data_IF_947967931392
#
_entry.id   IF_947967931392
#
_cell.length_a   1.000
_cell.length_b   1.000
_cell.length_c   1.000
_cell.angle_alpha   90.00
_cell.angle_beta   90.00
_cell.angle_gamma   90.00
#
_symmetry.space_group_name_H-M   'P 1'
#
loop_
_entity.id
_entity.type
_entity.pdbx_description
1 polymer ?
#
# COMPACT_ATOMS: atom_id res chain seq x y z
N UNK A 1 55.10 -7.08 9.00
CA UNK A 1 54.19 -5.95 9.62
C UNK A 1 52.84 -5.91 9.33
N UNK A 2 52.08 -7.30 9.64
CA UNK A 2 50.91 -7.05 9.14
C UNK A 2 49.48 -6.39 9.74
N UNK A 3 49.63 -5.37 9.31
CA UNK A 3 48.35 -4.31 9.29
C UNK A 3 47.17 -5.07 9.09
N UNK A 4 45.99 -5.46 9.87
CA UNK A 4 44.55 -5.64 9.17
C UNK A 4 44.13 -4.28 9.10
N UNK A 5 44.61 -3.93 7.90
CA UNK A 5 43.66 -2.93 6.96
C UNK A 5 42.65 -3.66 6.92
N UNK A 6 41.67 -2.81 7.52
CA UNK A 6 40.33 -2.49 7.45
C UNK A 6 39.92 -2.86 5.77
N UNK A 7 39.02 -3.60 5.92
CA UNK A 7 38.68 -3.83 4.12
C UNK A 7 37.37 -2.51 3.64
N UNK A 8 37.75 -1.44 4.36
CA UNK A 8 36.55 -0.53 3.96
C UNK A 8 37.44 -0.04 2.57
N UNK A 9 36.89 0.15 1.22
CA UNK A 9 36.75 0.59 0.10
C UNK A 9 37.12 2.16 0.14
N UNK A 10 38.39 2.40 -0.13
CA UNK A 10 38.51 4.17 -0.35
C UNK A 10 37.06 4.74 -1.20
N UNK A 11 37.02 4.10 -1.78
CA UNK A 11 35.63 4.70 -2.66
C UNK A 11 34.64 3.15 -3.44
N UNK A 12 33.45 3.81 -4.07
CA UNK A 12 32.89 2.64 -4.48
C UNK A 12 33.09 2.54 -6.26
N UNK A 13 33.19 0.97 -6.59
CA UNK A 13 33.99 0.55 -7.78
C UNK A 13 34.03 1.28 -9.34
N UNK A 14 32.94 1.15 -9.21
CA UNK A 14 32.30 1.95 -10.59
C UNK A 14 33.02 4.10 -10.61
N UNK A 15 32.67 4.23 -9.14
CA UNK A 15 34.05 5.78 -9.13
C UNK A 15 35.24 5.62 -9.20
N UNK A 16 36.00 4.31 -8.91
CA UNK A 16 37.24 4.04 -8.59
C UNK A 16 37.88 3.90 -10.36
N UNK A 17 36.75 2.89 -10.80
CA UNK A 17 37.17 2.69 -12.55
C UNK A 17 37.52 4.35 -13.01
N UNK A 18 36.46 5.03 -13.18
CA UNK A 18 35.93 6.27 -13.98
C UNK A 18 37.52 7.60 -13.69
N UNK A 19 37.65 7.19 -11.98
CA UNK A 19 38.54 8.29 -11.94
C UNK A 19 40.00 7.51 -12.74
N UNK A 20 40.29 6.06 -12.43
CA UNK A 20 41.49 5.73 -12.57
C UNK A 20 41.52 5.49 -14.60
N UNK A 21 40.79 5.71 -15.24
CA UNK A 21 40.60 6.00 -16.70
C UNK A 21 40.52 7.72 -17.34
N UNK A 22 40.37 8.00 -15.95
CA UNK A 22 40.11 9.96 -16.37
C UNK A 22 42.22 9.96 -16.01
N UNK A 23 42.76 9.78 -14.45
CA UNK A 23 43.66 9.78 -14.91
C UNK A 23 44.90 9.31 -15.45
N UNK A 24 44.87 8.43 -16.21
CA UNK A 24 45.25 7.43 -17.46
C UNK A 24 45.68 8.71 -17.84
N UNK A 25 44.39 8.54 -18.96
CA UNK A 25 44.21 9.19 -19.97
C UNK A 25 44.97 10.71 -20.04
N UNK A 26 44.58 11.32 -19.08
CA UNK A 26 45.87 13.10 -18.63
C UNK A 26 47.34 12.43 -18.52
N UNK A 27 47.61 11.22 -18.21
CA UNK A 27 48.97 10.59 -18.02
C UNK A 27 50.00 10.43 -19.16
N UNK A 28 49.31 10.12 -19.88
CA UNK A 28 48.99 9.59 -21.80
C UNK A 28 49.22 10.78 -22.35
N UNK A 29 48.44 11.69 -22.10
CA UNK A 29 48.47 12.86 -22.84
C UNK A 29 47.13 13.00 -23.62
N UNK A 30 46.23 11.83 -23.81
CA UNK A 30 45.11 11.74 -24.25
C UNK A 30 43.83 12.95 -23.98
N UNK A 31 44.22 14.25 -22.72
CA UNK A 31 43.83 14.80 -22.63
C UNK A 31 44.62 15.98 -21.39
N UNK A 32 44.37 17.12 -21.74
CA UNK A 32 44.74 17.93 -21.15
C UNK A 32 45.17 18.09 -19.59
N UNK A 33 43.58 18.20 -19.03
CA UNK A 33 43.12 18.24 -17.69
C UNK A 33 42.30 17.07 -17.02
N UNK A 34 42.42 16.86 -15.86
CA UNK A 34 41.66 15.85 -15.08
C UNK A 34 39.92 16.78 -14.48
N UNK A 35 38.80 16.21 -15.42
CA UNK A 35 37.79 16.96 -14.97
C UNK A 35 37.24 16.82 -13.60
N UNK A 36 36.66 17.82 -12.99
CA UNK A 36 35.90 17.94 -11.75
C UNK A 36 35.20 16.52 -11.45
N UNK A 37 35.15 15.34 -10.88
CA UNK A 37 34.41 14.17 -10.56
C UNK A 37 33.77 14.15 -9.13
N UNK A 38 32.84 13.83 -8.85
CA UNK A 38 31.89 13.65 -7.59
C UNK A 38 31.62 11.76 -7.82
N UNK A 39 31.56 11.14 -6.75
CA UNK A 39 31.45 10.23 -6.35
C UNK A 39 30.10 9.46 -5.50
N UNK A 40 28.99 9.30 -5.68
CA UNK A 40 27.66 9.26 -5.02
C UNK A 40 26.94 7.65 -4.82
N UNK A 41 26.28 7.30 -3.99
CA UNK A 41 25.59 6.08 -3.66
C UNK A 41 24.27 5.83 -3.12
N UNK A 42 23.65 5.19 -4.35
CA UNK A 42 21.76 5.21 -4.68
C UNK A 42 21.37 4.36 -4.39
N UNK A 43 19.94 3.67 -4.55
CA UNK A 43 19.04 2.30 -5.06
C UNK A 43 19.51 1.62 -4.38
N UNK A 44 20.18 1.95 -2.84
CA UNK A 44 20.97 0.38 -2.01
C UNK A 44 19.86 -0.17 -1.94
N UNK A 45 19.12 -1.55 -1.99
CA UNK A 45 18.56 -2.57 -1.45
C UNK A 45 16.71 -2.05 -2.43
N UNK A 46 17.18 -1.51 -3.48
CA UNK A 46 15.60 -0.89 -4.24
C UNK A 46 15.40 0.04 -3.28
N UNK A 47 16.13 1.26 -3.14
CA UNK A 47 15.45 2.58 -2.62
C UNK A 47 15.07 3.13 -3.74
N UNK A 48 14.19 4.09 -3.45
CA UNK A 48 13.72 4.83 -4.62
C UNK A 48 14.86 6.10 -5.41
N UNK A 49 14.45 6.05 -6.87
CA UNK A 49 15.83 6.75 -6.88
C UNK A 49 14.88 7.72 -8.51
N UNK A 50 14.18 8.19 -8.08
CA UNK A 50 13.19 9.38 -9.16
C UNK A 50 13.95 10.45 -9.88
N UNK A 51 13.23 11.24 -10.35
CA UNK A 51 13.74 12.79 -10.98
C UNK A 51 14.54 13.41 -10.23
N UNK A 52 13.72 13.58 -8.98
CA UNK A 52 14.53 14.77 -7.95
C UNK A 52 15.44 13.98 -7.55
N UNK A 53 16.29 13.10 -7.24
CA UNK A 53 17.53 12.04 -6.86
C UNK A 53 18.26 12.91 -7.65
N UNK A 54 17.82 12.28 -9.10
CA UNK A 54 18.59 12.63 -10.37
C UNK A 54 19.01 14.69 -10.25
N UNK A 55 17.80 15.20 -10.08
CA UNK A 55 17.69 16.75 -10.51
C UNK A 55 18.59 16.86 -8.85
N UNK A 56 19.06 16.62 -7.67
CA UNK A 56 19.55 17.12 -6.59
C UNK A 56 21.27 16.81 -6.88
N UNK A 57 21.74 15.74 -7.70
CA UNK A 57 22.90 14.89 -7.94
C UNK A 57 23.46 16.10 -9.40
N UNK A 58 22.77 16.78 -10.26
CA UNK A 58 23.15 18.08 -11.12
C UNK A 58 22.72 19.39 -10.50
N UNK A 59 22.27 19.29 -9.63
CA UNK A 59 22.25 20.85 -8.32
C UNK A 59 23.69 20.81 -8.22
N UNK A 60 24.03 19.56 -7.15
CA UNK A 60 25.22 19.25 -6.80
C UNK A 60 26.56 19.79 -7.59
N UNK A 61 26.59 19.29 -8.31
CA UNK A 61 27.49 19.01 -9.37
C UNK A 61 27.61 20.80 -10.02
N UNK A 62 26.89 21.89 -9.70
CA UNK A 62 27.07 22.64 -10.04
C UNK A 62 27.47 23.65 -9.01
N UNK A 63 27.50 23.27 -7.76
CA UNK A 63 28.13 24.22 -6.62
C UNK A 63 29.32 24.64 -7.34
N UNK A 64 29.86 25.92 -6.48
CA UNK A 64 31.32 25.81 -6.40
C UNK A 64 32.32 24.96 -5.64
N UNK A 65 31.56 24.20 -4.58
CA UNK A 65 32.40 23.42 -4.36
C UNK A 65 31.73 22.15 -3.97
N UNK A 66 31.31 21.17 -4.74
CA UNK A 66 30.41 19.93 -4.78
C UNK A 66 31.11 19.22 -3.71
N UNK A 67 30.15 18.18 -3.01
CA UNK A 67 30.81 16.91 -2.10
C UNK A 67 31.37 16.18 -2.94
N UNK A 68 32.73 15.74 -2.57
CA UNK A 68 33.35 14.24 -3.10
C UNK A 68 32.66 13.25 -2.89
N UNK A 69 31.78 13.00 -1.81
CA UNK A 69 31.15 11.75 -1.35
C UNK A 69 29.43 12.51 -1.00
N UNK A 70 28.33 11.37 -1.63
CA UNK A 70 27.10 11.91 -1.34
C UNK A 70 26.03 10.58 -1.17
N UNK A 71 25.20 11.06 -0.60
CA UNK A 71 24.38 9.67 -0.51
C UNK A 71 22.85 10.79 -1.04
N UNK A 72 22.18 9.75 -1.84
CA UNK A 72 20.84 10.02 -2.54
C UNK A 72 19.35 9.70 -2.56
N UNK A 73 18.52 9.70 -1.86
CA UNK A 73 17.32 9.13 -1.57
C UNK A 73 17.13 8.78 -0.01
N UNK A 74 17.93 9.11 0.79
CA UNK A 74 18.00 9.09 2.06
C UNK A 74 18.26 10.75 2.36
N UNK A 75 17.56 10.70 4.00
CA UNK A 75 17.71 11.57 4.90
C UNK A 75 19.06 11.14 5.90
N UNK A 76 20.14 11.28 5.74
CA UNK A 76 21.24 11.38 6.57
C UNK A 76 21.61 12.37 7.65
N UNK A 77 21.57 12.64 9.03
CA UNK A 77 21.32 13.39 9.25
C UNK A 77 22.91 13.27 10.56
N UNK A 78 23.13 12.16 10.30
CA UNK A 78 24.76 11.26 10.94
C UNK A 78 25.88 11.66 10.37
N UNK A 79 25.86 11.03 9.26
CA UNK A 79 26.87 11.34 7.79
C UNK A 79 26.87 13.31 7.54
N UNK A 80 25.72 13.21 7.64
CA UNK A 80 25.59 14.82 6.66
C UNK A 80 25.88 14.84 4.91
N UNK A 81 25.98 13.50 4.45
CA UNK A 81 26.45 13.02 3.29
C UNK A 81 25.11 13.26 2.35
N UNK A 82 23.89 12.89 2.52
CA UNK A 82 23.06 13.11 2.01
C UNK A 82 22.60 14.14 1.04
N UNK A 83 22.10 14.58 -0.02
CA UNK A 83 22.05 15.57 -1.10
C UNK A 83 20.34 15.87 -0.52
N UNK A 84 19.72 17.30 -0.53
CA UNK A 84 18.85 17.75 -0.52
C UNK A 84 17.96 17.59 -2.20
N UNK A 85 16.69 16.89 -1.57
CA UNK A 85 15.53 16.73 -2.65
C UNK A 85 14.90 18.05 -2.95
N UNK A 86 15.18 18.40 -4.63
CA UNK A 86 14.40 19.55 -5.04
C UNK A 86 12.95 19.29 -5.38
N UNK A 87 12.69 20.31 -5.34
CA UNK A 87 10.96 19.49 -6.12
C UNK A 87 10.99 19.27 -7.68
N UNK A 88 10.42 17.93 -7.61
CA UNK A 88 10.20 17.71 -9.28
C UNK A 88 9.59 18.36 -9.92
N UNK A 89 10.75 19.02 -11.01
CA UNK A 89 9.81 19.97 -12.41
C UNK A 89 9.93 19.64 -13.61
N UNK A 90 10.24 18.33 -13.53
CA UNK A 90 10.27 17.24 -14.74
C UNK A 90 8.57 17.24 -15.47
N UNK A 91 8.57 17.77 -16.49
CA UNK A 91 6.76 17.68 -17.12
C UNK A 91 6.94 16.12 -17.37
N UNK A 92 5.78 15.61 -17.08
CA UNK A 92 4.72 14.46 -16.88
C UNK A 92 4.62 14.10 -18.32
N UNK A 93 5.35 13.32 -18.90
CA UNK A 93 5.12 12.52 -20.34
C UNK A 93 3.68 11.32 -20.68
N UNK A 94 3.59 11.10 -19.34
CA UNK A 94 2.13 9.99 -19.19
C UNK A 94 0.90 10.50 -19.35
N UNK A 95 0.25 9.34 -20.04
CA UNK A 95 -1.26 10.00 -20.52
C UNK A 95 -1.66 9.61 -19.45
N UNK A 96 -1.21 8.15 -18.59
CA UNK A 96 -2.24 7.87 -17.48
C UNK A 96 -1.29 7.13 -16.56
N UNK A 97 -1.15 7.82 -15.04
CA UNK A 97 -0.39 7.29 -14.40
C UNK A 97 -1.45 6.92 -13.13
N UNK A 98 -1.66 5.74 -12.66
CA UNK A 98 -2.82 4.85 -11.89
C UNK A 98 -1.46 4.04 -10.74
N UNK A 99 -2.60 4.26 -9.52
CA UNK A 99 -2.39 3.56 -8.19
C UNK A 99 -3.38 2.46 -7.79
N UNK A 100 -3.14 1.27 -7.49
CA UNK A 100 -4.55 0.29 -7.07
C UNK A 100 -3.64 -0.15 -5.47
N UNK A 101 -4.23 0.23 -4.94
CA UNK A 101 -4.31 -0.12 -3.56
C UNK A 101 -5.39 -1.58 -2.90
N UNK A 102 -4.27 -2.45 -3.18
CA UNK A 102 -5.03 -4.16 -2.50
C UNK A 102 -4.83 -4.45 -2.01
N UNK A 103 -5.19 -5.57 -1.71
CA UNK A 103 -5.15 -6.76 -0.34
C UNK A 103 -4.02 -7.95 -1.02
N UNK A 104 -3.41 -8.75 -0.18
CA UNK A 104 -2.60 -9.95 -0.77
C UNK A 104 -4.25 -10.79 -0.95
N UNK A 105 -3.86 -11.49 -1.63
CA UNK A 105 -5.03 -12.73 -2.54
C UNK A 105 -6.24 -11.96 -3.33
N UNK A 106 -6.56 -10.94 -3.28
CA UNK A 106 -7.92 -10.25 -3.66
C UNK A 106 -7.93 -10.18 -4.99
N UNK A 107 -6.85 -10.52 -5.66
CA UNK A 107 -6.99 -10.74 -7.12
C UNK A 107 -6.59 -9.09 -8.13
N UNK A 108 -6.30 -8.07 -6.96
CA UNK A 108 -6.35 -6.69 -7.18
C UNK A 108 -4.84 -6.92 -8.79
N UNK A 109 -3.48 -7.09 -8.18
CA UNK A 109 -2.43 -7.10 -9.17
C UNK A 109 -2.15 -7.93 -10.07
N UNK A 110 -3.50 -9.02 -10.59
CA UNK A 110 -3.66 -9.70 -11.64
C UNK A 110 -4.44 -8.91 -12.31
N UNK A 111 -5.73 -8.55 -11.72
CA UNK A 111 -6.34 -7.22 -12.57
C UNK A 111 -5.69 -5.80 -13.21
N UNK A 112 -4.68 -5.82 -12.59
CA UNK A 112 -3.95 -4.58 -13.16
C UNK A 112 -2.68 -5.18 -14.27
N UNK A 113 -2.50 -6.50 -13.94
CA UNK A 113 -1.79 -7.22 -15.03
C UNK A 113 -2.48 -7.08 -16.17
N UNK A 114 -3.91 -7.34 -16.25
CA UNK A 114 -4.80 -7.43 -17.48
C UNK A 114 -5.05 -5.94 -17.88
N UNK A 115 -5.46 -5.13 -17.07
CA UNK A 115 -5.49 -3.90 -17.45
C UNK A 115 -4.22 -3.52 -18.36
N UNK A 116 -2.93 -3.88 -18.18
CA UNK A 116 -1.56 -3.52 -19.13
C UNK A 116 -2.09 -4.01 -20.44
N UNK A 117 -2.22 -5.38 -20.32
CA UNK A 117 -2.30 -5.96 -21.46
C UNK A 117 -3.85 -5.83 -22.67
N UNK A 118 -4.87 -5.44 -22.11
CA UNK A 118 -5.98 -5.09 -22.36
C UNK A 118 -5.33 -3.54 -23.45
N UNK A 119 -4.91 -2.43 -22.32
CA UNK A 119 -4.38 -1.21 -22.98
C UNK A 119 -3.37 -1.51 -24.27
N UNK A 120 -2.56 -2.62 -23.67
CA UNK A 120 -1.40 -2.64 -24.83
C UNK A 120 -1.51 -3.10 -26.12
N UNK A 121 -2.31 -3.91 -25.98
CA UNK A 121 -2.81 -4.65 -27.05
C UNK A 121 -4.22 -3.93 -27.80
N UNK A 122 -4.75 -2.90 -27.53
CA UNK A 122 -5.76 -2.76 -27.66
C UNK A 122 -5.49 -0.79 -27.82
N UNK A 123 -4.73 -0.67 -27.83
CA UNK A 123 -4.02 0.68 -28.22
C UNK A 123 -2.49 0.84 -28.59
N UNK A 124 -1.80 1.65 -29.61
CA UNK A 124 -0.38 2.20 -30.02
C UNK A 124 0.19 2.28 -28.43
N UNK A 125 0.09 2.26 -27.45
CA UNK A 125 0.44 2.71 -26.44
C UNK A 125 1.63 1.98 -26.03
N UNK A 126 2.52 3.11 -25.00
CA UNK A 126 3.53 2.32 -24.24
C UNK A 126 2.35 1.73 -22.78
N UNK A 127 2.67 0.83 -22.55
CA UNK A 127 2.31 0.45 -20.92
C UNK A 127 3.22 -0.18 -20.13
N UNK A 128 3.16 0.23 -18.79
CA UNK A 128 4.44 0.03 -17.71
C UNK A 128 3.46 -0.34 -16.55
N UNK A 129 3.68 -1.46 -16.15
CA UNK A 129 3.62 -2.03 -14.62
C UNK A 129 4.61 -2.18 -13.88
N UNK A 130 4.63 -1.65 -12.28
CA UNK A 130 5.28 -2.06 -11.68
C UNK A 130 4.46 -2.78 -10.10
N UNK A 131 4.97 -3.57 -9.21
CA UNK A 131 3.65 -3.87 -8.36
C UNK A 131 5.08 -4.22 -7.31
N UNK A 132 4.14 -3.40 -5.98
CA UNK A 132 4.73 -3.56 -4.77
C UNK A 132 4.52 -4.52 -3.92
N UNK A 133 4.48 -5.50 -3.08
CA UNK A 133 3.99 -6.07 -2.51
C UNK A 133 4.52 -5.93 -0.84
N UNK A 134 3.96 -5.78 -0.20
CA UNK A 134 4.36 -6.32 1.40
C UNK A 134 5.25 -7.83 1.60
N UNK A 135 5.79 -8.02 2.72
CA UNK A 135 6.81 -8.65 3.18
C UNK A 135 5.83 -9.73 3.83
N UNK A 136 4.45 -9.53 4.33
CA UNK A 136 3.62 -10.73 4.91
C UNK A 136 3.09 -11.37 3.51
N UNK A 137 3.55 -12.53 4.06
CA UNK A 137 2.92 -13.82 2.74
C UNK A 137 1.44 -13.61 2.54
N UNK A 138 0.36 -12.86 3.60
CA UNK A 138 -1.05 -13.32 3.09
C UNK A 138 -1.50 -11.81 3.96
N UNK A 139 -2.42 -11.24 2.97
CA UNK A 139 -3.24 -10.35 3.62
C UNK A 139 -2.63 -8.77 3.93
N UNK A 140 -1.35 -8.81 3.11
CA UNK A 140 -0.71 -7.82 3.43
C UNK A 140 -0.70 -6.50 2.05
N UNK A 141 -0.42 -5.59 2.38
CA UNK A 141 -0.52 -4.50 1.48
C UNK A 141 -0.16 -5.21 -0.08
N UNK A 142 -0.66 -4.29 -1.37
CA UNK A 142 -0.30 -4.42 -2.52
C UNK A 142 -0.44 -3.36 -3.44
N UNK A 143 0.56 -2.60 -3.66
CA UNK A 143 0.30 -0.95 -4.56
C UNK A 143 0.83 -1.54 -5.95
N UNK A 144 -0.32 -1.72 -6.68
CA UNK A 144 0.04 -1.48 -8.48
C UNK A 144 0.56 -0.20 -9.26
N UNK A 145 1.75 0.08 -9.74
CA UNK A 145 2.06 0.97 -10.10
C UNK A 145 1.68 0.99 -11.77
N UNK A 146 0.43 1.71 -12.55
CA UNK A 146 0.58 1.53 -14.20
C UNK A 146 1.10 2.96 -14.40
N UNK A 147 1.47 2.54 -15.69
CA UNK A 147 1.56 3.86 -16.57
C UNK A 147 1.19 3.62 -17.86
N UNK A 148 0.47 4.54 -19.02
CA UNK A 148 0.22 4.76 -20.11
C UNK A 148 0.96 5.51 -20.51
N UNK A 149 1.59 5.59 -21.92
CA UNK A 149 2.13 6.75 -22.59
C UNK A 149 2.21 6.47 -24.03
N UNK A 150 2.23 7.83 -24.72
CA UNK A 150 2.13 7.60 -26.21
C UNK A 150 3.83 7.73 -26.48
N UNK A 151 4.62 7.66 -25.81
CA UNK A 151 5.87 7.89 -26.11
C UNK A 151 6.91 6.51 -25.02
N UNK A 152 7.61 6.31 -25.54
CA UNK A 152 8.77 5.09 -24.67
C UNK A 152 8.66 5.18 -23.22
N UNK A 153 8.28 4.04 -22.35
CA UNK A 153 7.86 4.78 -20.53
C UNK A 153 9.76 4.47 -20.10
N UNK A 154 10.36 5.68 -20.00
CA UNK A 154 11.68 5.14 -19.12
C UNK A 154 11.58 5.50 -17.42
N UNK A 155 10.14 5.61 -17.58
CA UNK A 155 10.05 5.79 -15.55
C UNK A 155 10.32 4.68 -14.99
N UNK A 156 11.71 4.24 -15.02
CA UNK A 156 12.11 2.86 -13.55
C UNK A 156 11.95 3.69 -12.05
N UNK A 157 10.84 4.07 -12.07
CA UNK A 157 10.59 5.17 -10.59
C UNK A 157 9.22 4.85 -10.32
N UNK A 158 8.80 4.57 -8.81
CA UNK A 158 7.36 4.54 -8.40
C UNK A 158 6.43 5.68 -9.11
N UNK A 159 5.09 5.80 -9.14
CA UNK A 159 4.15 6.64 -9.12
C UNK A 159 4.34 7.31 -7.82
N UNK A 160 4.62 8.66 -8.04
CA UNK A 160 4.51 9.34 -6.96
C UNK A 160 3.21 10.55 -6.80
N UNK A 161 2.61 11.04 -8.12
CA UNK A 161 1.37 11.94 -8.52
C UNK A 161 0.80 11.22 -9.43
N UNK A 162 -0.47 10.53 -9.18
CA UNK A 162 -1.40 9.43 -9.70
C UNK A 162 -2.67 10.81 -10.45
N UNK A 163 -2.68 9.81 -11.66
CA UNK A 163 -4.18 10.83 -12.21
C UNK A 163 -5.72 9.90 -11.72
N UNK A 164 -5.26 8.34 -11.27
CA UNK A 164 -6.17 7.55 -10.84
C UNK A 164 -5.61 6.96 -9.59
N UNK A 165 -6.18 7.11 -8.47
CA UNK A 165 -6.25 6.04 -7.31
C UNK A 165 -7.37 5.51 -6.46
N UNK A 166 -7.31 3.81 -7.04
CA UNK A 166 -8.05 2.61 -6.66
C UNK A 166 -7.91 1.94 -5.36
N UNK A 167 -9.01 2.39 -4.12
CA UNK A 167 -8.84 1.87 -3.23
C UNK A 167 -9.75 0.67 -2.94
N UNK A 168 -9.23 -0.68 -2.62
CA UNK A 168 -10.29 -1.88 -3.08
C UNK A 168 -10.71 -2.38 -1.52
N UNK A 169 -9.89 -1.87 -0.57
CA UNK A 169 -10.29 -2.43 0.78
C UNK A 169 -10.30 -0.75 1.69
N UNK A 170 -11.97 -0.65 2.03
CA UNK A 170 -11.87 0.55 2.79
C UNK A 170 -10.82 0.76 4.08
N UNK A 171 -10.78 -0.11 4.49
CA UNK A 171 -9.86 -0.46 5.77
C UNK A 171 -8.27 0.14 5.74
N UNK A 172 -7.75 0.74 4.36
CA UNK A 172 -6.87 1.09 3.88
C UNK A 172 -6.87 3.32 4.21
N UNK A 173 -7.54 3.44 4.28
CA UNK A 173 -7.77 4.91 4.10
C UNK A 173 -7.74 5.48 5.52
N UNK A 174 -7.64 4.31 6.57
CA UNK A 174 -7.54 4.86 8.32
C UNK A 174 -5.88 4.71 8.32
N UNK A 175 -5.71 4.21 7.22
CA UNK A 175 -3.91 3.74 7.77
C UNK A 175 -3.11 4.47 6.73
N UNK A 176 -3.34 4.31 5.33
CA UNK A 176 -2.61 4.54 4.21
C UNK A 176 -3.06 5.90 3.60
N UNK A 177 -1.75 6.70 3.13
CA UNK A 177 -1.66 8.03 2.63
C UNK A 177 -2.05 8.00 1.23
N UNK A 178 -3.03 7.39 0.84
CA UNK A 178 -3.64 7.17 -0.49
C UNK A 178 -4.21 8.46 -1.38
N UNK A 179 -4.69 9.17 -0.91
CA UNK A 179 -5.52 10.22 -1.00
C UNK A 179 -4.38 11.76 -1.52
N UNK A 180 -2.99 11.59 -0.56
CA UNK A 180 -2.45 12.58 -1.02
C UNK A 180 -1.26 12.18 -2.28
N UNK A 181 -1.50 11.05 -2.82
CA UNK A 181 -0.87 10.66 -3.98
C UNK A 181 -1.52 11.04 -5.46
N UNK A 182 -2.92 11.80 -5.21
CA UNK A 182 -3.56 11.76 -5.87
C UNK A 182 -3.34 13.10 -6.40
N UNK A 183 -3.02 13.30 -7.92
CA UNK A 183 -3.11 14.80 -8.71
C UNK A 183 -4.11 15.79 -8.70
N UNK A 184 -4.08 16.86 -8.74
CA UNK A 184 -5.23 17.79 -8.89
C UNK A 184 -6.27 17.25 -10.00
N UNK A 185 -7.69 17.47 -9.72
CA UNK A 185 -8.81 16.65 -10.42
C UNK A 185 -8.58 15.66 -10.97
N UNK A 186 -7.75 14.54 -10.00
CA UNK A 186 -7.53 13.05 -10.14
C UNK A 186 -8.72 12.52 -9.76
N UNK A 187 -8.84 11.75 -10.50
CA UNK A 187 -9.91 9.93 -9.64
C UNK A 187 -9.54 9.44 -8.75
N UNK A 188 -10.26 9.61 -7.63
CA UNK A 188 -10.22 8.75 -6.41
C UNK A 188 -11.32 7.76 -6.47
N UNK A 189 -10.97 6.58 -6.62
CA UNK A 189 -11.85 5.66 -6.51
C UNK A 189 -12.06 4.25 -4.82
N UNK A 190 -13.41 4.13 -4.35
CA UNK A 190 -13.05 3.90 -3.09
C UNK A 190 -14.21 2.47 -3.01
N UNK A 191 -13.54 1.06 -2.78
CA UNK A 191 -14.56 0.29 -2.76
C UNK A 191 -14.91 -0.10 -1.14
N UNK A 192 -16.40 0.26 -1.16
CA UNK A 192 -17.21 0.48 0.31
C UNK A 192 -18.56 -0.12 0.36
N UNK A 193 -18.79 -0.63 1.78
CA UNK A 193 -20.55 -1.28 1.97
C UNK A 193 -21.18 -0.35 1.80
N UNK A 194 -20.84 1.01 1.79
CA UNK A 194 -21.83 2.04 2.21
C UNK A 194 -22.61 2.76 1.34
N UNK A 195 -23.00 3.64 0.81
CA UNK A 195 -24.22 4.30 0.43
C UNK A 195 -23.55 5.38 -0.18
N UNK A 196 -23.21 6.14 -1.49
CA UNK A 196 -22.75 7.43 -1.60
C UNK A 196 -23.00 8.48 -0.48
N UNK A 197 -23.90 9.05 -0.37
CA UNK A 197 -24.48 10.13 0.65
C UNK A 197 -23.96 9.82 1.73
N UNK A 198 -23.99 8.51 2.42
CA UNK A 198 -22.84 8.52 3.78
C UNK A 198 -21.28 8.53 3.38
N UNK A 199 -20.69 8.31 2.60
CA UNK A 199 -19.08 8.15 2.40
C UNK A 199 -18.26 9.02 2.90
N UNK A 200 -18.85 10.22 2.49
CA UNK A 200 -18.51 11.60 2.99
C UNK A 200 -17.77 11.64 4.77
N UNK A 201 -18.63 11.62 5.37
CA UNK A 201 -19.32 11.72 6.91
C UNK A 201 -18.37 10.67 7.62
N UNK A 202 -17.80 9.52 6.87
CA UNK A 202 -17.01 8.37 7.32
C UNK A 202 -15.83 8.47 7.10
N UNK A 203 -15.48 8.87 5.81
CA UNK A 203 -14.08 9.42 5.81
C UNK A 203 -13.02 10.36 7.14
N UNK A 204 -11.69 9.58 6.97
CA UNK A 204 -10.99 10.47 8.18
C UNK A 204 -10.99 11.99 7.86
N UNK A 205 -11.01 12.83 8.68
CA UNK A 205 -10.70 14.30 8.04
C UNK A 205 -9.50 14.93 7.82
N UNK A 206 -9.25 13.83 7.99
CA UNK A 206 -7.31 14.42 6.84
C UNK A 206 -7.67 13.89 5.46
N UNK A 207 -8.50 12.73 5.25
CA UNK A 207 -8.67 12.32 4.11
C UNK A 207 -9.59 13.49 2.98
N UNK A 208 -10.95 13.79 3.97
CA UNK A 208 -11.77 14.47 3.18
C UNK A 208 -10.93 16.43 3.29
N UNK A 209 -10.02 16.70 3.85
CA UNK A 209 -9.15 17.56 3.57
C UNK A 209 -8.21 17.73 2.31
N UNK A 210 -7.30 16.64 2.04
CA UNK A 210 -6.84 15.94 0.95
C UNK A 210 -7.52 16.45 -0.51
N UNK A 211 -8.45 15.43 -0.12
CA UNK A 211 -9.88 15.32 -1.27
C UNK A 211 -10.24 16.57 -1.91
N UNK A 212 -10.48 17.96 -0.79
CA UNK A 212 -11.26 19.05 -1.36
C UNK A 212 -9.48 19.95 -2.18
N UNK A 213 -8.50 19.91 -0.83
CA UNK A 213 -7.36 20.22 -1.63
C UNK A 213 -7.20 19.70 -3.09
N UNK A 214 -6.80 18.99 -3.59
CA UNK A 214 -6.91 18.57 -4.76
C UNK A 214 -8.23 18.29 -5.62
N UNK A 215 -9.00 19.08 -5.49
CA UNK A 215 -10.01 18.91 -5.94
C UNK A 215 -10.79 17.69 -6.62
N UNK A 216 -10.45 16.53 -5.82
CA UNK A 216 -10.70 14.98 -6.30
C UNK A 216 -12.27 14.80 -7.05
N UNK A 217 -12.36 13.62 -7.83
CA UNK A 217 -13.62 13.32 -8.32
C UNK A 217 -13.63 12.14 -7.57
N UNK A 218 -14.59 11.78 -6.31
CA UNK A 218 -14.72 10.52 -5.75
C UNK A 218 -15.24 9.93 -6.11
N UNK A 219 -15.31 8.31 -6.29
CA UNK A 219 -16.35 7.59 -6.71
C UNK A 219 -16.29 6.33 -5.59
N UNK A 220 -17.19 6.02 -5.51
CA UNK A 220 -17.93 4.60 -4.81
C UNK A 220 -18.35 3.25 -5.10
N UNK A 221 -18.02 2.59 -5.01
CA UNK A 221 -18.37 0.96 -5.33
C UNK A 221 -19.07 0.28 -4.25
N UNK A 222 -20.04 -0.87 -4.26
CA UNK A 222 -19.73 -1.33 -3.57
C UNK A 222 -19.59 -3.23 -4.14
N UNK A 223 -18.17 -3.46 -4.73
CA UNK A 223 -18.04 -4.94 -5.21
C UNK A 223 -18.49 -5.80 -4.97
N UNK A 224 -18.31 -5.65 -3.05
CA UNK A 224 -18.77 -6.69 -2.39
C UNK A 224 -20.48 -7.48 -2.37
N UNK A 225 -20.85 -6.64 -2.63
CA UNK A 225 -22.44 -6.62 -3.22
C UNK A 225 -22.52 -7.39 -4.27
N UNK A 226 -21.71 -6.60 -4.97
CA UNK A 226 -21.72 -7.26 -6.86
C UNK A 226 -21.42 -8.57 -7.00
N UNK A 227 -20.42 -8.41 -6.24
CA UNK A 227 -19.79 -10.01 -6.48
C UNK A 227 -20.56 -11.04 -5.75
N UNK A 228 -21.19 -10.61 -4.73
CA UNK A 228 -22.57 -11.68 -4.64
C UNK A 228 -23.37 -11.54 -4.75
N UNK A 229 -24.04 -10.99 -5.21
CA UNK A 229 -25.14 -10.98 -6.41
C UNK A 229 -24.80 -11.50 -7.61
N UNK A 230 -23.54 -11.61 -8.36
CA UNK A 230 -23.58 -12.43 -9.45
C UNK A 230 -22.75 -13.85 -9.28
N UNK A 231 -22.73 -14.11 -7.93
CA UNK A 231 -21.93 -15.59 -7.73
C UNK A 231 -20.51 -15.87 -7.75
N UNK A 232 -20.24 -14.60 -7.63
CA UNK A 232 -18.16 -14.49 -7.95
C UNK A 232 -17.65 -14.97 -6.24
N UNK A 233 -18.64 -14.98 -5.04
CA UNK A 233 -18.03 -15.01 -4.26
C UNK A 233 -17.36 -13.63 -3.47
N UNK A 234 -15.62 -13.67 -3.06
CA UNK A 234 -15.39 -12.82 -2.72
C UNK A 234 -14.16 -11.96 -3.35
N UNK A 235 -14.72 -12.27 -4.61
CA UNK A 235 -13.26 -11.84 -6.04
C UNK A 235 -14.30 -10.25 -6.11
N UNK A 236 -13.63 -9.16 -5.81
CA UNK A 236 -14.39 -8.08 -6.56
C UNK A 236 -13.32 -7.52 -7.50
N UNK A 237 -12.39 -8.26 -8.32
CA UNK A 237 -11.37 -7.77 -9.24
C UNK A 237 -12.24 -7.37 -10.37
N UNK A 238 -13.13 -8.44 -10.95
CA UNK A 238 -13.59 -7.91 -12.11
C UNK A 238 -14.27 -6.35 -12.06
N UNK A 239 -15.22 -6.32 -10.90
CA UNK A 239 -15.59 -5.48 -10.95
C UNK A 239 -15.19 -4.23 -10.62
N UNK A 240 -13.76 -4.06 -9.47
CA UNK A 240 -12.79 -2.81 -10.00
C UNK A 240 -12.51 -2.07 -10.74
N UNK A 241 -12.04 -4.26 -11.94
CA UNK A 241 -11.56 -3.37 -13.30
C UNK A 241 -11.86 -2.53 -14.41
N UNK A 242 -13.57 -3.03 -14.18
CA UNK A 242 -14.49 -2.74 -14.67
C UNK A 242 -14.79 -0.60 -14.81
N UNK A 243 -14.66 -0.54 -13.07
CA UNK A 243 -14.88 0.69 -12.79
C UNK A 243 -13.79 1.69 -12.86
N UNK A 244 -12.22 0.84 -13.31
CA UNK A 244 -11.75 1.78 -13.87
C UNK A 244 -11.44 2.12 -15.39
N UNK A 245 -11.93 1.19 -15.98
CA UNK A 245 -11.83 1.62 -17.23
C UNK A 245 -12.98 2.63 -17.87
N UNK A 246 -13.96 2.52 -16.99
CA UNK A 246 -15.43 3.35 -16.79
C UNK A 246 -14.71 5.02 -16.06
N UNK A 247 -14.15 4.96 -15.45
CA UNK A 247 -13.65 6.76 -14.86
C UNK A 247 -12.56 6.99 -15.66
N UNK A 248 -11.89 6.20 -16.02
CA UNK A 248 -10.18 6.95 -17.00
C UNK A 248 -11.01 6.97 -18.61
N UNK A 249 -11.92 6.48 -18.72
CA UNK A 249 -12.35 6.62 -20.24
C UNK A 249 -10.70 6.36 -21.30
N UNK A 250 -9.98 5.44 -20.52
CA UNK A 250 -8.67 5.26 -21.43
C UNK A 250 -8.80 4.60 -22.60
N UNK A 251 -9.73 3.96 -22.55
CA UNK A 251 -10.09 3.08 -24.13
C UNK A 251 -11.86 3.84 -24.31
N UNK A 252 -12.26 4.34 -25.82
CA UNK A 252 -13.06 4.59 -26.45
C UNK A 252 -14.04 4.19 -26.16
N UNK A 253 -15.60 4.81 -26.12
CA UNK A 253 -16.51 3.91 -25.82
C UNK A 253 -16.84 2.35 -25.40
N UNK A 254 -18.28 1.76 -25.67
CA UNK A 254 -18.00 0.72 -25.10
C UNK A 254 -16.62 -0.67 -25.31
N UNK A 255 -15.73 0.10 -26.02
CA UNK A 255 -14.75 -1.24 -26.15
C UNK A 255 -13.68 -1.49 -25.19
N UNK A 256 -14.02 -0.98 -23.81
CA UNK A 256 -13.40 -0.90 -22.58
C UNK A 256 -14.21 -2.34 -21.96
N UNK A 257 -15.65 -2.87 -22.47
CA UNK A 257 -16.68 -3.48 -21.91
C UNK A 257 -16.13 -4.93 -22.85
N UNK A 258 -16.00 -4.89 -24.30
CA UNK A 258 -15.80 -5.49 -25.30
C UNK A 258 -14.26 -6.47 -24.91
N UNK A 259 -13.39 -5.92 -24.67
CA UNK A 259 -12.14 -6.36 -24.14
C UNK A 259 -12.31 -6.79 -23.09
N UNK A 260 -12.85 -6.27 -22.18
CA UNK A 260 -12.92 -7.13 -20.77
C UNK A 260 -13.64 -8.49 -20.55
N UNK A 261 -14.90 -8.63 -21.75
CA UNK A 261 -15.65 -9.51 -21.58
C UNK A 261 -14.64 -10.62 -22.52
N UNK A 262 -14.19 -10.40 -23.47
CA UNK A 262 -13.20 -11.45 -24.30
C UNK A 262 -12.20 -11.70 -23.91
N UNK A 263 -11.31 -10.83 -22.40
CA UNK A 263 -9.94 -11.49 -22.03
C UNK A 263 -11.23 -12.19 -20.60
N UNK A 264 -12.22 -12.07 -20.40
CA UNK A 264 -12.89 -13.27 -19.58
C UNK A 264 -13.15 -14.70 -20.05
N UNK A 265 -14.13 -14.49 -21.24
CA UNK A 265 -13.80 -15.61 -22.23
C UNK A 265 -12.52 -16.13 -21.98
N UNK A 266 -11.61 -15.64 -22.62
CA UNK A 266 -10.09 -16.70 -22.69
C UNK A 266 -9.57 -17.01 -21.48
N UNK A 267 -9.56 -16.34 -20.51
CA UNK A 267 -9.12 -17.12 -19.16
C UNK A 267 -10.13 -18.26 -18.51
N UNK A 268 -11.10 -18.02 -18.71
CA UNK A 268 -12.54 -18.46 -18.17
C UNK A 268 -12.98 -19.65 -18.64
N UNK A 269 -12.82 -19.80 -20.36
CA UNK A 269 -13.82 -21.13 -20.98
C UNK A 269 -13.24 -22.52 -20.48
N UNK A 270 -12.46 -22.62 -19.78
CA UNK A 270 -12.11 -23.84 -19.17
C UNK A 270 -12.64 -24.26 -18.23
N UNK A 271 -13.12 -23.22 -17.39
CA UNK A 271 -14.18 -23.42 -16.56
C UNK A 271 -15.90 -23.54 -16.18
N UNK A 272 -15.91 -23.33 -17.66
CA UNK A 272 -17.86 -23.36 -17.59
C UNK A 272 -17.86 -22.02 -18.30
N UNK A 273 -19.26 -21.68 -18.61
CA UNK A 273 -19.97 -21.25 -19.94
C UNK A 273 -20.76 -20.04 -18.73
N UNK A 274 -20.79 -21.06 -17.63
CA UNK A 274 -21.94 -20.32 -16.37
C UNK A 274 -21.01 -18.87 -16.05
N UNK A 275 -19.68 -19.67 -15.37
CA UNK A 275 -18.65 -18.41 -14.63
C UNK A 275 -18.43 -17.20 -15.61
N UNK A 276 -18.24 -17.53 -16.80
CA UNK A 276 -18.00 -16.26 -17.87
C UNK A 276 -19.26 -15.52 -18.05
N UNK A 277 -20.49 -15.60 -17.99
CA UNK A 277 -21.35 -15.08 -18.31
C UNK A 277 -21.85 -14.32 -16.96
N UNK A 278 -21.29 -14.89 -15.78
CA UNK A 278 -21.84 -14.19 -14.21
C UNK A 278 -20.64 -13.51 -14.17
N UNK A 279 -19.25 -13.45 -14.44
CA UNK A 279 -18.33 -12.19 -14.97
C UNK A 279 -18.94 -11.37 -15.56
N UNK A 280 -19.52 -11.31 -16.81
CA UNK A 280 -20.00 -10.26 -17.44
C UNK A 280 -21.49 -9.36 -17.09
N UNK A 281 -22.04 -9.80 -16.23
CA UNK A 281 -23.24 -9.76 -15.56
C UNK A 281 -22.55 -8.66 -14.47
N UNK A 282 -21.42 -9.04 -13.87
CA UNK A 282 -20.74 -8.41 -13.16
C UNK A 282 -19.68 -7.01 -13.63
N UNK A 283 -19.28 -6.93 -14.73
CA UNK A 283 -19.09 -5.99 -15.56
C UNK A 283 -21.04 -5.25 -15.68
N UNK A 284 -21.75 -5.65 -16.32
CA UNK A 284 -22.66 -4.59 -16.69
C UNK A 284 -23.29 -3.97 -15.23
N UNK A 285 -23.12 -5.05 -14.40
CA UNK A 285 -23.71 -4.16 -13.02
C UNK A 285 -22.87 -2.94 -11.83
N UNK A 286 -21.17 -3.24 -12.40
CA UNK A 286 -20.50 -2.89 -12.03
C UNK A 286 -20.07 -1.18 -12.82
N UNK A 287 -20.86 -1.05 -14.21
CA UNK A 287 -20.77 0.74 -14.70
C UNK A 287 -21.70 0.82 -14.68
N UNK A 288 -23.29 0.49 -14.19
CA UNK A 288 -24.21 1.35 -13.46
C UNK A 288 -24.40 1.53 -12.02
N UNK A 289 -23.61 0.69 -11.25
CA UNK A 289 -23.59 1.06 -10.17
C UNK A 289 -22.35 2.37 -8.82
N UNK A 290 -21.51 2.76 -10.05
CA UNK A 290 -21.03 3.75 -9.52
C UNK A 290 -21.62 4.53 -9.43
N UNK A 291 -21.11 5.20 -8.34
CA UNK A 291 -21.72 6.48 -8.07
C UNK A 291 -20.32 7.73 -7.66
N UNK A 292 -20.57 8.54 -8.09
CA UNK A 292 -19.97 10.38 -7.34
C UNK A 292 -20.54 10.48 -6.32
N UNK A 293 -19.94 11.01 -5.09
CA UNK A 293 -19.54 11.47 -4.25
C UNK A 293 -19.14 13.09 -4.18
N UNK A 294 -20.08 13.82 -4.50
CA UNK A 294 -19.87 15.63 -3.66
C UNK A 294 -19.21 15.63 -3.07
N UNK A 295 -18.18 16.55 -3.34
CA UNK A 295 -17.36 16.81 -2.16
C UNK A 295 -17.79 17.95 -1.28
N UNK A 296 -17.88 17.91 0.27
CA UNK A 296 -18.28 18.65 1.21
C UNK A 296 -17.08 19.41 2.27
N UNK A 297 -17.99 20.43 2.48
CA UNK A 297 -16.72 20.69 3.69
C UNK A 297 -16.30 19.78 4.80
N UNK A 298 -15.03 19.78 5.33
CA UNK A 298 -14.52 18.71 6.34
C UNK A 298 -15.32 18.92 7.25
N UNK A 299 -16.11 17.21 7.59
CA UNK A 299 -16.86 16.97 8.38
C UNK A 299 -16.52 16.69 9.85
N UNK A 300 -16.79 18.10 10.81
CA UNK A 300 -16.04 18.11 12.31
C UNK A 300 -16.17 16.76 13.25
N UNK A 301 -16.97 16.53 13.29
CA UNK A 301 -17.80 14.83 13.77
C UNK A 301 -17.17 13.21 12.93
N UNK A 302 -16.73 13.69 11.90
CA UNK A 302 -15.72 13.08 11.62
C UNK A 302 -14.81 12.17 12.06
N UNK A 303 -14.42 10.79 12.04
CA UNK A 303 -12.67 10.53 13.15
C UNK A 303 -11.84 11.26 12.05
N UNK A 304 -10.69 11.42 13.22
CA UNK A 304 -9.11 11.53 12.59
C UNK A 304 -8.79 9.95 12.40
N UNK A 305 -7.60 9.79 11.26
CA UNK A 305 -7.30 8.78 11.71
C UNK A 305 -6.56 7.85 12.71
N UNK A 306 -7.08 7.06 12.73
CA UNK A 306 -6.42 6.16 13.96
C UNK A 306 -4.93 5.90 13.99
N UNK A 307 -4.48 5.92 15.42
CA UNK A 307 -2.99 5.76 14.98
C UNK A 307 -2.65 4.02 14.65
N UNK A 308 -1.43 4.15 14.58
CA UNK A 308 -1.23 2.91 13.56
C UNK A 308 -0.57 1.97 14.45
N UNK A 309 -0.20 2.13 15.80
CA UNK A 309 -0.14 1.01 17.16
C UNK A 309 -0.97 1.97 18.11
N UNK A 310 -1.06 0.81 19.16
CA UNK A 310 -1.39 1.49 19.84
C UNK A 310 -0.66 2.57 20.63
N UNK A 311 -1.25 3.59 21.78
CA UNK A 311 -0.06 4.53 22.51
C UNK A 311 0.48 4.00 23.36
N UNK A 312 -0.22 2.41 24.16
CA UNK A 312 1.20 1.61 25.07
C UNK A 312 2.08 1.51 24.68
N UNK A 313 2.22 1.17 23.26
CA UNK A 313 3.60 0.69 23.04
C UNK A 313 4.84 1.13 23.16
N UNK A 314 5.76 0.65 22.85
CA UNK A 314 7.00 1.19 23.78
C UNK A 314 7.80 2.51 22.67
N UNK A 315 8.55 3.18 22.83
CA UNK A 315 9.13 4.25 22.00
C UNK A 315 9.39 4.21 20.38
N UNK A 316 9.83 3.43 20.65
CA UNK A 316 10.59 2.94 19.25
C UNK A 316 9.62 2.02 18.40
N UNK A 317 8.71 1.54 19.06
CA UNK A 317 7.46 0.67 18.14
C UNK A 317 6.33 2.15 17.53
N UNK A 318 6.05 2.93 18.46
CA UNK A 318 5.53 4.16 18.16
C UNK A 318 6.00 5.20 16.96
N UNK A 319 7.75 5.30 16.58
CA UNK A 319 8.14 6.30 15.81
C UNK A 319 8.77 5.20 14.72
N UNK A 320 8.97 4.21 15.17
CA UNK A 320 9.94 3.77 13.64
C UNK A 320 8.59 2.74 13.10
N UNK A 321 8.48 1.55 14.01
CA UNK A 321 7.53 0.72 13.63
C UNK A 321 6.43 1.37 13.03
N UNK A 322 5.57 1.91 13.69
CA UNK A 322 4.53 2.43 13.30
C UNK A 322 4.46 3.43 11.85
N UNK A 323 5.91 4.07 11.70
CA UNK A 323 6.12 4.83 10.79
C UNK A 323 6.13 3.87 9.25
N UNK A 324 7.12 2.53 9.36
CA UNK A 324 7.16 1.14 8.28
C UNK A 324 6.03 0.84 7.98
N UNK A 325 4.88 0.60 8.88
CA UNK A 325 4.17 0.02 8.60
C UNK A 325 2.77 1.09 7.81
N UNK A 326 2.80 2.37 8.22
CA UNK A 326 2.22 3.24 7.91
C UNK A 326 2.47 3.87 6.28
N UNK A 327 3.71 3.03 6.00
CA UNK A 327 4.64 3.17 4.84
C UNK A 327 4.88 4.12 4.30
N UNK A 328 5.44 4.55 5.45
CA UNK A 328 6.33 6.23 5.56
C UNK A 328 7.76 5.74 6.05
N UNK A 329 8.31 4.67 5.94
CA UNK A 329 9.64 3.93 6.63
C UNK A 329 10.46 4.91 5.28
N UNK A 330 10.42 5.51 4.36
CA UNK A 330 11.39 6.68 3.75
C UNK A 330 11.85 7.01 4.31
N UNK A 331 11.08 7.75 5.00
CA UNK A 331 11.26 9.44 5.53
C UNK A 331 11.50 9.03 7.23
N UNK A 332 11.91 7.53 7.46
CA UNK A 332 12.97 8.05 8.55
C UNK A 332 14.22 8.15 8.67
N UNK A 333 15.11 8.92 9.12
CA UNK A 333 16.33 9.10 9.23
C UNK A 333 17.08 7.89 9.58
N UNK A 334 18.58 8.60 9.18
CA UNK A 334 19.79 7.23 8.82
C UNK A 334 20.09 6.99 10.95
N UNK A 335 19.44 8.24 11.61
CA UNK A 335 19.38 8.35 12.94
C UNK A 335 18.45 7.64 13.93
N UNK A 336 17.16 7.42 13.25
CA UNK A 336 15.95 6.22 13.28
C UNK A 336 16.56 4.97 14.07
N UNK A 337 17.48 4.15 13.19
CA UNK A 337 18.08 2.90 12.85
C UNK A 337 19.31 2.91 13.65
N UNK A 338 19.29 1.27 14.84
CA UNK A 338 20.48 1.15 15.49
C UNK A 338 21.65 0.56 14.32
N UNK A 339 23.16 1.19 14.45
CA UNK A 339 23.81 1.22 13.18
C UNK A 339 24.18 -0.23 13.34
N UNK A 340 24.13 -1.23 13.86
CA UNK A 340 24.03 -3.01 14.04
C UNK A 340 23.43 -3.39 13.91
N UNK A 341 22.12 -2.95 13.37
CA UNK A 341 20.79 -3.67 12.67
C UNK A 341 20.02 -4.44 13.91
N UNK A 342 20.54 -4.34 15.14
CA UNK A 342 19.66 -4.63 16.05
C UNK A 342 18.46 -4.11 16.28
N UNK A 343 17.40 -5.13 16.51
CA UNK A 343 15.49 -4.94 16.89
C UNK A 343 15.06 -5.23 18.03
N UNK A 344 14.14 -4.22 18.75
CA UNK A 344 13.40 -4.82 20.08
C UNK A 344 12.34 -5.96 19.68
N UNK A 345 12.71 -6.96 20.78
CA UNK A 345 11.38 -7.57 20.62
C UNK A 345 10.17 -8.06 20.74
N UNK A 346 9.58 -9.08 20.77
CA UNK A 346 8.05 -8.77 21.20
C UNK A 346 6.82 -7.71 20.53
N UNK A 347 7.95 -7.18 19.20
CA UNK A 347 6.93 -6.04 18.67
C UNK A 347 6.19 -6.53 17.98
N UNK A 348 5.50 -7.25 17.51
CA UNK A 348 4.13 -8.08 16.68
C UNK A 348 2.78 -7.80 17.76
N UNK A 349 2.71 -7.94 18.53
CA UNK A 349 2.09 -7.71 19.78
C UNK A 349 0.98 -6.62 19.72
N UNK A 350 1.82 -5.03 18.94
CA UNK A 350 1.24 -4.11 18.93
C UNK A 350 0.86 -3.89 17.52
N UNK A 351 0.72 -5.27 16.35
CA UNK A 351 0.38 -4.73 15.13
C UNK A 351 -0.94 -4.77 15.42
N UNK A 352 -1.71 -5.54 16.07
CA UNK A 352 -3.38 -6.12 16.07
C UNK A 352 -3.74 -6.36 14.84
N UNK A 353 -2.90 -6.92 13.85
CA UNK A 353 -3.66 -7.24 12.71
C UNK A 353 -5.04 -8.09 12.18
N UNK A 354 -6.11 -7.61 12.59
CA UNK A 354 -7.08 -8.07 12.50
C UNK A 354 -7.66 -8.51 11.13
N UNK A 355 -6.79 -9.61 10.29
CA UNK A 355 -6.77 -10.25 8.70
C UNK A 355 -8.13 -11.19 8.79
N UNK A 356 -8.50 -11.74 10.04
CA UNK A 356 -9.66 -13.06 9.82
C UNK A 356 -10.73 -12.59 9.70
N UNK A 357 -11.28 -12.61 8.51
CA UNK A 357 -12.97 -12.57 8.41
C UNK A 357 -13.94 -13.35 8.96
N UNK A 358 -13.04 -14.44 9.79
CA UNK A 358 -14.35 -15.45 10.61
C UNK A 358 -13.33 -15.66 11.72
N UNK A 359 -13.43 -15.06 12.92
CA UNK A 359 -13.12 -15.18 14.31
C UNK A 359 -13.68 -16.95 15.13
N UNK A 360 -12.66 -18.00 15.45
CA UNK A 360 -13.69 -18.91 15.86
C UNK A 360 -13.71 -17.78 17.23
N UNK A 361 -15.51 -18.48 17.45
CA UNK A 361 -16.33 -18.43 18.63
C UNK A 361 -15.87 -19.17 19.83
N UNK A 362 -15.80 -19.32 21.00
CA UNK A 362 -15.75 -19.84 21.90
C UNK A 362 -17.59 -19.77 23.03
N UNK A 363 -17.83 -20.97 22.61
CA UNK A 363 -19.15 -21.64 23.48
C UNK A 363 -18.85 -22.13 25.16
N UNK A 364 -19.21 -21.30 25.70
CA UNK A 364 -18.51 -21.74 27.43
C UNK A 364 -19.51 -22.94 27.89
N UNK A 365 -20.29 -23.32 27.12
CA UNK A 365 -21.08 -24.72 27.46
C UNK A 365 -20.57 -26.14 26.47
N UNK A 366 -19.87 -25.87 25.72
CA UNK A 366 -19.03 -26.70 25.26
C UNK A 366 -17.60 -27.46 25.49
N UNK A 367 -16.85 -26.54 26.09
CA UNK A 367 -15.67 -26.47 26.02
C UNK A 367 -15.25 -27.32 27.27
N UNK A 368 -14.48 -28.59 26.84
CA UNK A 368 -13.87 -29.33 27.86
C UNK A 368 -12.83 -28.78 28.43
N UNK A 369 -12.01 -28.92 29.59
CA UNK A 369 -10.58 -28.32 29.72
C UNK A 369 -9.62 -28.68 29.09
N UNK A 370 -9.61 -29.09 27.92
CA UNK A 370 -8.41 -29.60 27.00
C UNK A 370 -7.72 -28.54 25.80
N UNK A 371 -6.23 -28.57 26.35
CA UNK A 371 -5.46 -27.39 25.56
C UNK A 371 -5.24 -28.05 23.72
N UNK A 372 -6.20 -28.75 22.77
CA UNK A 372 -5.88 -28.86 21.70
C UNK A 372 -5.74 -27.68 20.66
N UNK A 373 -6.67 -26.81 21.00
CA UNK A 373 -7.25 -25.13 20.51
C UNK A 373 -5.97 -24.64 20.26
N UNK A 374 -5.47 -24.69 21.22
CA UNK A 374 -3.79 -23.60 21.67
C UNK A 374 -2.28 -25.00 20.50
N UNK A 375 -2.67 -25.57 21.10
CA UNK A 375 -1.73 -26.37 20.03
C UNK A 375 -2.01 -26.80 18.79
N UNK A 376 -2.74 -26.39 17.80
CA UNK A 376 -3.24 -26.61 16.31
C UNK A 376 -3.37 -25.46 15.99
N UNK A 377 -2.99 -23.97 16.71
CA UNK A 377 -3.02 -22.71 16.11
C UNK A 377 -1.39 -22.68 14.95
N UNK A 378 -1.50 -22.04 14.36
CA UNK A 378 -0.10 -21.43 13.58
C UNK A 378 0.31 -20.15 14.16
N UNK A 379 -0.55 -19.44 14.57
CA UNK A 379 -0.10 -18.38 15.12
C UNK A 379 -1.14 -17.85 17.07
N UNK A 380 -0.49 -17.66 17.68
CA UNK A 380 -0.75 -17.47 19.01
C UNK A 380 -2.28 -16.32 19.55
N UNK A 381 -3.54 -16.93 19.17
CA UNK A 381 -4.62 -15.75 18.71
C UNK A 381 -5.41 -16.06 20.23
N UNK A 382 -4.99 -16.68 20.98
CA UNK A 382 -5.72 -18.00 21.94
C UNK A 382 -5.13 -18.00 23.39
N UNK A 383 -5.15 -17.07 24.41
CA UNK A 383 -4.60 -17.59 25.53
C UNK A 383 -5.76 -17.68 26.83
N UNK A 384 -5.35 -19.30 27.06
CA UNK A 384 -6.03 -19.90 28.15
C UNK A 384 -6.15 -18.63 29.31
N UNK A 385 -7.01 -18.82 30.24
CA UNK A 385 -7.06 -17.59 31.74
C UNK A 385 -7.13 -18.78 32.66
N UNK A 386 -5.91 -18.99 33.30
CA UNK A 386 -5.62 -20.19 34.39
C UNK A 386 -6.73 -19.05 35.47
N UNK A 387 -7.67 -19.17 36.16
CA UNK A 387 -7.68 -18.25 37.35
C UNK A 387 -7.32 -19.38 38.53
N UNK A 388 -6.01 -19.08 39.10
CA UNK A 388 -5.67 -19.01 40.18
C UNK A 388 -6.58 -18.38 41.28
N UNK A 389 -7.38 -19.38 41.74
CA UNK A 389 -7.95 -19.10 43.14
C UNK A 389 -7.32 -20.20 43.99
N UNK A 390 -6.06 -19.64 44.65
CA UNK A 390 -5.92 -20.39 45.83
C UNK A 390 -6.61 -20.04 47.25
N UNK A 391 -7.48 -20.95 47.79
CA UNK A 391 -8.68 -20.70 48.42
C UNK A 391 -8.55 -22.03 49.38
N UNK A 392 -7.81 -21.91 50.13
CA UNK A 392 -7.93 -22.90 51.51
C UNK A 392 -9.61 -23.37 51.97
N UNK A 393 -9.96 -24.14 51.98
CA UNK A 393 -10.90 -24.95 52.59
C UNK A 393 -11.91 -25.07 52.02
N UNK A 394 -12.71 -26.63 51.96
CA UNK A 394 -14.23 -26.62 52.30
C UNK A 394 -14.81 -27.06 50.74
N UNK A 395 -15.37 -27.75 50.33
CA UNK A 395 -16.65 -28.34 49.67
C UNK A 395 -17.95 -27.48 50.17
N UNK A 396 -18.77 -27.03 49.28
CA UNK A 396 -20.13 -26.85 49.55
C UNK A 396 -20.49 -25.45 48.74
N UNK A 397 -21.54 -25.81 47.84
CA UNK A 397 -22.05 -24.66 47.44
C UNK A 397 -21.72 -24.21 45.76
N UNK A 398 -22.54 -23.85 44.35
CA UNK A 398 -22.72 -23.25 43.78
C UNK A 398 -21.84 -22.10 43.01
N UNK A 399 -21.29 -22.34 41.89
CA UNK A 399 -19.84 -20.75 41.49
C UNK A 399 -21.32 -20.03 40.73
N UNK A 400 -21.26 -18.79 41.74
CA UNK A 400 -21.68 -18.24 41.16
C UNK A 400 -20.78 -16.98 39.34
N UNK A 401 -21.58 -16.63 38.59
CA UNK A 401 -21.03 -15.89 37.69
C UNK A 401 -20.08 -15.01 38.15
N UNK A 402 -18.62 -15.05 37.78
CA UNK A 402 -17.72 -13.60 37.65
C UNK A 402 -18.17 -13.15 36.33
N UNK A 403 -18.86 -12.04 36.07
CA UNK A 403 -18.70 -11.06 34.72
C UNK A 403 -17.60 -11.10 34.03
N UNK A 404 -17.50 -11.06 32.52
CA UNK A 404 -16.36 -10.68 31.86
C UNK A 404 -17.11 -10.06 31.20
N UNK A 405 -16.67 -8.61 31.07
CA UNK A 405 -16.22 -7.14 30.86
C UNK A 405 -16.20 -7.41 29.04
N UNK A 406 -16.76 -6.84 28.40
CA UNK A 406 -16.87 -6.92 26.91
C UNK A 406 -16.44 -5.36 26.53
N UNK A 407 -15.59 -5.07 26.19
CA UNK A 407 -14.93 -3.82 25.40
C UNK A 407 -16.70 -3.20 24.22
N UNK A 408 -17.28 -2.46 24.66
CA UNK A 408 -18.80 -2.71 23.99
C UNK A 408 -18.50 -2.10 22.11
N UNK A 409 -19.43 -2.49 22.10
CA UNK A 409 -20.26 -2.32 20.53
C UNK A 409 -21.59 -2.30 20.69
N UNK A 410 -22.60 -1.08 20.69
CA UNK A 410 -23.99 -1.37 20.32
C UNK A 410 -24.06 -2.41 19.43
N UNK A 411 -25.30 -3.35 19.79
CA UNK A 411 -25.97 -3.58 18.49
C UNK A 411 -26.89 -3.04 17.91
N UNK A 412 -27.55 -2.95 17.10
CA UNK A 412 -28.89 -2.54 16.49
C UNK A 412 -30.35 -3.32 16.97
N UNK A 413 -31.24 -3.43 17.72
CA UNK A 413 -32.06 -4.60 18.34
C UNK A 413 -33.05 -4.49 16.98
N UNK A 414 -33.20 -5.75 16.45
CA UNK A 414 -34.19 -6.33 15.33
C UNK A 414 -35.31 -6.71 16.25
N UNK A 415 -36.14 -6.37 16.45
CA UNK A 415 -37.84 -6.83 16.77
C UNK A 415 -38.20 -7.75 16.11
N UNK A 416 -38.58 -9.18 16.45
CA UNK A 416 -38.99 -10.15 15.60
C UNK A 416 -40.62 -10.33 15.91
N UNK A 417 -41.34 -9.96 14.58
CA UNK A 417 -42.58 -10.20 14.76
C UNK A 417 -42.85 -11.85 15.39
N UNK A 418 -43.68 -11.39 16.40
CA UNK A 418 -44.64 -12.51 16.72
C UNK A 418 -45.91 -12.45 16.11
N UNK A 419 -45.84 -13.89 15.46
CA UNK A 419 -47.50 -14.36 15.07
C UNK A 419 -48.57 -14.46 16.19
N UNK A 420 -49.36 -14.09 15.95
CA UNK A 420 -50.61 -14.56 16.12
C UNK A 420 -51.53 -14.27 15.50
#
# INVERSE_FOLDING_TARGET
MTEPKSRVPSAEPLYLDVMTALAEAVSRGDRETLPRVIGGRYGLSSKEFGPECVLAIFNELHEAKPRPRFTVGIYDDVTNLSLPLPENTLPNRAKLEALFYGLGSDGSVSATKNNIKIIGNSTPWFTQGYFVYDSKKAGGLTVSHLRVSEQPINSTYLIERADFVGCHQLQFIDKYQMAERLKPGGIFLLNTPYAADEVWSRLPQEVQAVLNQKQARLHVINAAKIARECHLGARINTVMQMAFFHLTQILPGDTALAELQGAIAKSYSSKGTEIVERNWQALALARDSLAEVPLQDVNPASAMRPPVVSDAAPDFVKTVTAAMLAGLGDALPVSALPPDGTWPMGTTQWEKTQHCRRNPYLEAGHLYPVQPLRGGLPALGYSCQSGSTRGNGRRTGSPAVAGCEVPGYARPEIRAAGSA
#
